data_IF_660522720527
#
_entry.id   IF_660522720527
#
_cell.length_a   1.000
_cell.length_b   1.000
_cell.length_c   1.000
_cell.angle_alpha   90.00
_cell.angle_beta   90.00
_cell.angle_gamma   90.00
#
_symmetry.space_group_name_H-M   'P 1'
#
loop_
_entity.id
_entity.type
_entity.pdbx_description
1 polymer ?
#
# COMPACT_ATOMS: atom_id res chain seq x y z
N UNK A 1 -12.41 -8.80 15.55
CA UNK A 1 -12.87 -6.99 15.79
C UNK A 1 -11.88 -6.10 16.48
N UNK A 2 -10.84 -6.37 15.94
CA UNK A 2 -9.22 -6.08 17.00
C UNK A 2 -8.51 -4.79 15.97
N UNK A 3 -8.86 -4.72 14.83
CA UNK A 3 -8.32 -3.52 13.69
C UNK A 3 -8.67 -2.00 14.02
N UNK A 4 -9.95 -2.32 14.41
CA UNK A 4 -10.73 -1.07 14.49
C UNK A 4 -9.93 0.19 16.49
N UNK A 5 -9.74 -0.71 17.00
CA UNK A 5 -9.34 -0.57 18.05
C UNK A 5 -8.01 0.46 18.37
N UNK A 6 -7.06 0.10 17.33
CA UNK A 6 -5.39 0.69 17.24
C UNK A 6 -5.93 1.56 16.16
N UNK A 7 -6.27 1.85 15.35
CA UNK A 7 -6.56 2.93 14.02
C UNK A 7 -7.48 3.97 15.30
N UNK A 8 -8.39 3.82 16.10
CA UNK A 8 -9.08 4.63 17.11
C UNK A 8 -7.95 5.46 17.86
N UNK A 9 -7.40 4.54 18.43
CA UNK A 9 -6.18 4.97 19.31
C UNK A 9 -5.15 5.76 18.70
N UNK A 10 -4.48 5.63 17.51
CA UNK A 10 -3.54 6.20 17.05
C UNK A 10 -3.95 7.78 16.62
N UNK A 11 -5.11 7.50 15.71
CA UNK A 11 -5.84 8.53 15.46
C UNK A 11 -5.90 10.14 16.79
N UNK A 12 -6.55 9.42 17.60
CA UNK A 12 -6.46 10.64 19.25
C UNK A 12 -4.86 10.89 19.37
N UNK A 13 -4.06 10.05 19.25
CA UNK A 13 -2.70 10.57 19.82
C UNK A 13 -2.11 11.60 18.61
N UNK A 14 -2.24 11.55 17.22
CA UNK A 14 -1.92 12.06 16.18
C UNK A 14 -2.61 12.92 15.93
N UNK A 15 -3.84 13.35 16.29
CA UNK A 15 -5.05 14.44 16.15
C UNK A 15 -5.29 14.02 14.77
N UNK A 16 -5.49 13.18 14.11
CA UNK A 16 -5.76 12.62 12.60
C UNK A 16 -7.39 12.57 13.04
N UNK A 17 -8.01 12.90 11.63
CA UNK A 17 -9.14 12.32 11.13
C UNK A 17 -9.25 10.97 10.72
N UNK A 18 -10.33 10.74 10.45
CA UNK A 18 -10.32 9.09 9.81
C UNK A 18 -9.66 9.59 8.63
N UNK A 19 -10.08 10.58 7.64
CA UNK A 19 -9.68 10.76 6.57
C UNK A 19 -8.27 11.12 6.60
N UNK A 20 -7.87 11.68 7.11
CA UNK A 20 -6.26 11.39 7.61
C UNK A 20 -5.40 10.73 7.41
N UNK A 21 -6.18 9.62 8.43
CA UNK A 21 -4.92 8.28 8.79
C UNK A 21 -5.48 7.59 7.51
N UNK A 22 -6.92 7.37 6.68
CA UNK A 22 -6.57 6.56 5.97
C UNK A 22 -5.98 6.92 4.33
N UNK A 23 -6.13 8.41 4.11
CA UNK A 23 -5.11 8.81 2.97
C UNK A 23 -3.57 8.57 3.29
N UNK A 24 -3.44 8.81 4.63
CA UNK A 24 -1.81 8.46 5.02
C UNK A 24 -1.38 6.83 4.73
N UNK A 25 -2.09 6.22 5.35
CA UNK A 25 -2.28 4.61 4.97
C UNK A 25 -2.03 4.46 3.41
N UNK A 26 -3.22 5.16 2.69
CA UNK A 26 -3.04 4.73 0.99
C UNK A 26 -1.71 5.37 0.80
N UNK A 27 -1.14 6.65 0.82
CA UNK A 27 0.13 6.88 0.44
C UNK A 27 1.46 6.00 0.44
N UNK A 28 1.23 5.68 1.97
CA UNK A 28 2.55 4.84 2.17
C UNK A 28 2.28 3.53 1.71
N UNK A 29 0.98 2.73 1.02
CA UNK A 29 1.06 1.74 0.52
C UNK A 29 1.37 1.83 -0.86
N UNK A 30 1.52 3.05 -1.84
CA UNK A 30 1.46 3.72 -2.93
C UNK A 30 2.92 3.99 -2.86
N UNK A 31 3.61 4.42 -1.87
CA UNK A 31 5.37 4.68 -1.94
C UNK A 31 5.94 3.03 -1.52
N UNK A 32 5.54 2.52 -0.90
CA UNK A 32 5.95 0.53 -0.84
C UNK A 32 5.68 0.27 -2.16
N UNK A 33 5.39 0.00 -3.05
CA UNK A 33 4.64 -0.48 -4.16
C UNK A 33 5.84 0.14 -4.93
N UNK A 34 6.36 1.25 -5.21
CA UNK A 34 7.40 1.96 -5.98
C UNK A 34 8.59 1.63 -5.36
N UNK A 35 8.54 1.48 -4.30
CA UNK A 35 10.21 1.46 -3.67
C UNK A 35 10.75 -0.44 -4.11
N UNK A 36 9.47 -1.16 -4.24
CA UNK A 36 9.55 -2.55 -4.34
C UNK A 36 9.66 -3.09 -5.47
N UNK A 37 8.46 -2.08 -6.27
CA UNK A 37 8.58 -2.77 -8.29
C UNK A 37 9.25 -1.58 -8.17
N UNK A 38 10.32 -1.95 -8.87
CA UNK A 38 11.24 -0.96 -10.19
C UNK A 38 10.07 -1.28 -11.33
N UNK A 39 8.74 -0.79 -11.25
CA UNK A 39 7.78 -0.95 -12.65
C UNK A 39 7.52 0.35 -12.91
N UNK A 40 6.63 0.40 -13.89
CA UNK A 40 6.43 1.53 -14.46
C UNK A 40 4.83 1.66 -13.81
N UNK A 41 4.38 2.46 -13.94
CA UNK A 41 3.36 3.19 -13.18
C UNK A 41 1.74 2.43 -13.77
N UNK A 42 1.87 1.71 -15.16
CA UNK A 42 1.19 0.47 -15.46
C UNK A 42 0.89 -0.68 -14.13
N UNK A 43 2.01 -1.32 -13.62
CA UNK A 43 2.09 -2.36 -12.54
C UNK A 43 1.63 -1.82 -11.56
N UNK A 44 2.00 -0.52 -11.09
CA UNK A 44 1.44 0.09 -9.91
C UNK A 44 -0.33 0.16 -9.91
N UNK A 45 -0.53 0.54 -11.45
CA UNK A 45 -1.92 0.89 -11.21
C UNK A 45 -2.84 -0.46 -11.37
N UNK A 46 -2.50 -1.48 -11.70
CA UNK A 46 -3.08 -2.69 -11.57
C UNK A 46 -2.95 -3.46 -10.21
N UNK A 47 -2.19 -3.29 -9.35
CA UNK A 47 -1.78 -3.40 -7.73
C UNK A 47 -2.64 -3.08 -7.54
N UNK A 48 -2.70 -1.73 -7.29
CA UNK A 48 -3.55 -0.45 -6.49
C UNK A 48 -5.20 -1.11 -6.94
N UNK A 49 -5.34 -1.51 -8.04
CA UNK A 49 -6.81 -1.90 -7.96
C UNK A 49 -7.18 -3.15 -7.22
N UNK A 50 -5.94 -4.40 -6.59
CA UNK A 50 -5.72 -5.14 -6.25
C UNK A 50 -6.37 -5.09 -4.51
N UNK A 51 -7.87 -5.27 -4.51
CA UNK A 51 -8.28 -5.61 -3.24
C UNK A 51 -7.59 -6.75 -1.69
N UNK A 52 -6.91 -7.53 -2.54
CA UNK A 52 -5.97 -8.65 -1.93
C UNK A 52 -4.84 -7.47 -1.21
N UNK A 53 -4.45 -6.94 -1.93
CA UNK A 53 -3.58 -6.08 -1.69
C UNK A 53 -3.30 -4.82 -0.65
N UNK A 54 -4.79 -4.17 -0.79
CA UNK A 54 -5.13 -3.55 0.14
C UNK A 54 -5.52 -4.19 1.41
N UNK A 55 -5.60 -5.17 1.39
CA UNK A 55 -6.31 -6.52 2.43
C UNK A 55 -4.78 -6.59 3.30
N UNK A 56 -4.03 -7.53 2.70
CA UNK A 56 -2.90 -7.38 3.13
C UNK A 56 -1.88 -6.34 3.47
N UNK A 57 -1.78 -4.96 3.12
CA UNK A 57 -1.78 -3.52 3.84
C UNK A 57 -2.02 -3.21 4.97
N UNK A 58 -3.19 -3.40 4.88
CA UNK A 58 -4.36 -2.92 6.25
C UNK A 58 -3.77 -4.29 6.98
N UNK A 59 -3.51 -5.23 6.94
CA UNK A 59 -3.32 -5.77 7.84
C UNK A 59 -1.79 -6.01 8.75
N UNK A 60 -0.53 -5.47 7.77
CA UNK A 60 0.56 -5.11 7.71
C UNK A 60 0.52 -3.48 8.71
N UNK A 61 -0.19 -3.05 8.72
CA UNK A 61 -0.08 -1.59 8.79
C UNK A 61 -0.92 -1.86 10.42
N UNK A 62 -1.60 -2.78 10.69
CA UNK A 62 -2.48 -2.86 11.66
C UNK A 62 -1.03 -3.49 12.91
N UNK A 63 -0.34 -4.28 12.40
CA UNK A 63 0.75 -4.79 12.95
C UNK A 63 1.76 -3.59 13.64
N UNK A 64 2.33 -2.46 13.16
CA UNK A 64 2.60 -1.43 13.08
C UNK A 64 1.98 -0.45 13.71
N UNK A 65 1.01 -0.43 13.86
CA UNK A 65 0.01 0.49 14.90
C UNK A 65 0.50 -0.24 16.46
N UNK A 66 0.52 -1.28 16.38
CA UNK A 66 0.42 -2.39 18.05
C UNK A 66 2.17 -2.04 18.36
N UNK A 67 2.81 -1.76 17.22
CA UNK A 67 4.11 -1.39 17.86
C UNK A 67 4.58 -0.44 18.20
N UNK A 68 3.86 0.79 17.32
CA UNK A 68 3.50 2.15 17.69
C UNK A 68 3.33 2.12 19.08
N UNK A 69 1.98 1.66 19.27
CA UNK A 69 1.08 2.15 20.65
C UNK A 69 1.88 2.17 22.28
N UNK A 70 2.72 0.43 21.82
CA UNK A 70 3.46 -0.38 22.62
C UNK A 70 4.76 0.91 22.93
N UNK A 71 5.39 1.53 22.04
CA UNK A 71 6.48 1.86 22.32
C UNK A 71 6.75 3.34 22.18
N UNK A 72 5.57 4.03 21.71
CA UNK A 72 5.18 5.31 22.28
C UNK A 72 5.75 6.02 23.84
N UNK A 73 6.41 7.09 23.87
CA UNK A 73 6.59 8.06 25.41
C UNK A 73 5.29 8.35 25.44
N UNK A 74 4.39 8.38 26.75
CA UNK A 74 3.72 8.93 27.17
C UNK A 74 3.64 10.75 27.03
N UNK A 75 5.11 11.27 27.36
CA UNK A 75 5.51 13.05 27.43
C UNK A 75 5.62 13.52 26.11
N UNK A 76 5.81 12.63 24.99
CA UNK A 76 5.67 12.92 23.55
C UNK A 76 4.72 14.17 23.22
N UNK A 77 5.13 15.73 22.45
CA UNK A 77 4.15 15.72 21.91
C UNK A 77 3.85 15.40 20.88
N UNK A 78 2.37 15.80 19.95
CA UNK A 78 1.84 15.47 19.45
C UNK A 78 2.89 15.45 17.63
N UNK A 79 3.52 16.57 17.41
CA UNK A 79 4.95 16.95 16.91
C UNK A 79 5.69 15.72 17.00
N UNK A 80 6.38 15.01 17.93
CA UNK A 80 7.19 14.32 18.12
C UNK A 80 6.89 12.93 17.98
N UNK A 81 5.72 12.50 18.23
CA UNK A 81 4.44 11.54 18.05
C UNK A 81 4.55 11.19 16.30
N UNK A 82 4.14 11.86 15.60
CA UNK A 82 3.89 12.20 14.30
C UNK A 82 5.58 12.04 13.58
N UNK A 83 6.40 12.58 14.19
CA UNK A 83 7.77 11.99 13.53
C UNK A 83 8.38 10.40 13.98
N UNK A 84 7.71 10.55 14.98
CA UNK A 84 8.04 8.46 15.38
C UNK A 84 7.33 7.75 14.61
N UNK A 85 5.85 7.97 14.27
CA UNK A 85 4.97 7.38 13.64
C UNK A 85 5.48 7.33 12.05
N UNK A 86 5.64 8.61 11.20
CA UNK A 86 6.25 8.64 9.90
C UNK A 86 7.69 7.72 9.47
N UNK A 87 8.84 8.01 10.96
CA UNK A 87 10.00 6.35 11.23
C UNK A 87 9.47 5.19 11.04
N UNK A 88 8.72 5.11 12.25
CA UNK A 88 8.09 3.55 12.25
C UNK A 88 7.48 2.89 10.94
N UNK A 89 6.96 4.21 10.01
CA UNK A 89 5.89 3.61 8.88
C UNK A 89 6.90 4.11 7.25
N UNK A 90 8.32 4.01 7.69
CA UNK A 90 9.28 4.11 6.62
C UNK A 90 9.47 2.46 6.01
N UNK A 91 8.85 2.52 3.94
CA UNK A 91 8.96 1.63 3.56
C UNK A 91 10.17 0.78 3.47
N UNK A 92 10.84 1.62 4.34
CA UNK A 92 12.43 0.29 3.85
C UNK A 92 12.20 -1.03 4.87
N UNK A 93 12.77 -2.29 4.19
CA UNK A 93 12.92 -3.15 5.03
C UNK A 93 11.32 -4.39 5.65
N UNK A 94 10.66 -4.12 4.15
CA UNK A 94 9.20 -4.90 4.58
C UNK A 94 8.95 -5.51 3.07
N UNK A 95 9.37 -7.29 3.56
CA UNK A 95 9.31 -7.71 2.01
C UNK A 95 7.49 -8.35 1.90
N UNK A 96 6.85 -8.49 0.91
CA UNK A 96 5.44 -9.18 1.65
C UNK A 96 5.74 -10.60 1.25
N UNK A 97 4.91 -11.42 2.15
CA UNK A 97 5.21 -12.89 2.00
C UNK A 97 5.05 -13.17 0.55
N UNK A 98 5.79 -14.57 0.14
CA UNK A 98 5.99 -14.44 -1.79
C UNK A 98 4.43 -15.10 -1.97
N UNK A 99 3.92 -15.44 -1.65
CA UNK A 99 2.31 -15.53 -2.03
C UNK A 99 1.64 -14.55 -2.40
N UNK A 100 2.34 -13.42 -1.60
CA UNK A 100 1.26 -11.92 -1.94
C UNK A 100 2.09 -11.55 -3.43
N UNK A 101 3.54 -11.64 -3.35
CA UNK A 101 3.95 -11.59 -4.78
C UNK A 101 3.76 -12.17 -5.40
N UNK A 102 3.49 -13.85 -5.31
CA UNK A 102 3.24 -14.52 -6.68
C UNK A 102 1.86 -14.33 -7.47
N UNK A 103 0.73 -13.55 -6.40
CA UNK A 103 -0.58 -13.12 -7.44
C UNK A 103 -0.30 -11.81 -7.41
N UNK A 104 0.72 -11.02 -7.41
CA UNK A 104 0.76 -9.68 -7.48
C UNK A 104 0.97 -9.96 -9.29
N UNK A 105 2.28 -10.68 -9.37
CA UNK A 105 2.81 -11.18 -10.60
C UNK A 105 1.95 -12.04 -11.51
N UNK A 106 1.15 -12.80 -10.55
CA UNK A 106 0.18 -13.09 -11.73
C UNK A 106 -1.06 -12.55 -12.61
N UNK A 107 -1.47 -11.64 -11.62
CA UNK A 107 -2.24 -10.32 -11.49
C UNK A 107 -1.44 -9.42 -12.81
N UNK A 108 0.24 -9.07 -12.72
CA UNK A 108 0.68 -8.01 -13.75
C UNK A 108 0.58 -9.38 -15.38
N UNK A 109 1.21 -10.76 -14.91
CA UNK A 109 1.12 -11.50 -16.55
C UNK A 109 0.15 -11.45 -17.19
N UNK A 110 -1.06 -11.83 -16.30
CA UNK A 110 -2.67 -11.67 -16.86
C UNK A 110 -3.30 -10.36 -17.34
N UNK A 111 -2.52 -9.04 -16.80
CA UNK A 111 -2.55 -7.70 -17.41
C UNK A 111 -1.86 -7.58 -18.74
N UNK A 112 -0.52 -7.83 -18.66
CA UNK A 112 0.51 -7.33 -19.66
C UNK A 112 -0.19 -8.28 -21.33
N UNK A 113 -0.36 -9.76 -21.06
CA UNK A 113 -1.31 -10.76 -21.60
C UNK A 113 -2.63 -9.58 -22.34
N UNK A 114 -3.02 -9.40 -21.58
CA UNK A 114 -4.27 -8.02 -22.52
C UNK A 114 -3.90 -6.94 -22.90
N UNK A 115 -2.78 -6.63 -22.30
CA UNK A 115 -2.46 -5.48 -23.05
C UNK A 115 -1.74 -5.39 -24.30
N UNK A 116 -1.47 -6.99 -24.74
CA UNK A 116 -0.63 -7.05 -26.17
C UNK A 116 -1.76 -7.25 -27.22
N UNK A 117 -2.71 -8.63 -26.52
CA UNK A 117 -3.59 -8.63 -27.32
C UNK A 117 -4.10 -7.46 -28.00
N UNK A 118 -4.84 -6.20 -26.84
CA UNK A 118 -5.22 -5.07 -27.46
C UNK A 118 -4.23 -4.47 -28.66
N UNK A 119 -3.00 -4.40 -28.45
CA UNK A 119 -2.01 -3.70 -29.48
C UNK A 119 -2.24 -4.49 -30.45
N UNK A 120 -2.37 -5.63 -30.81
CA UNK A 120 -2.07 -6.44 -31.80
C UNK A 120 -3.23 -6.48 -32.78
N UNK A 121 -4.48 -5.96 -32.20
CA UNK A 121 -5.88 -6.31 -33.02
C UNK A 121 -5.94 -4.85 -33.75
N UNK A 122 -5.36 -2.96 -32.66
CA UNK A 122 -5.27 -2.71 -32.94
C UNK A 122 -4.37 -2.01 -34.17
N UNK A 123 -3.06 -2.69 -34.33
CA UNK A 123 -2.48 -2.57 -35.55
C UNK A 123 -2.98 -3.76 -36.93
N UNK A 124 -4.14 -4.27 -36.34
CA UNK A 124 -4.85 -5.61 -38.02
C UNK A 124 -5.73 -4.63 -37.88
N UNK A 125 -6.29 -3.67 -37.20
CA UNK A 125 -7.51 -3.06 -38.05
C UNK A 125 -7.26 -1.39 -38.68
N UNK A 126 -5.39 -1.15 -38.64
CA UNK A 126 -5.24 -0.45 -39.62
C UNK A 126 -4.92 -0.26 -40.91
N UNK A 127 -4.88 -2.04 -41.50
CA UNK A 127 -4.53 -2.57 -42.89
C UNK A 127 -5.63 -2.74 -43.74
N UNK A 128 -6.84 -2.04 -43.28
CA UNK A 128 -8.12 -2.26 -44.47
C UNK A 128 -8.08 -0.79 -44.89
N UNK A 129 -8.06 -0.49 -45.80
CA UNK A 129 -8.28 1.03 -46.50
C UNK A 129 -7.59 0.92 -47.82
#
# INVERSE_FOLDING_TARGET
MIIAANSQQVRRLLNWSELQYSDYIAKKGIEYLKSIIDADDWALEQLTKSGQFWKWWRNHWYQRDQVFLVKRKPAHSVSALLVDYDYLHTVAGVYPYADIMEQAYGLLMEGINKKAVKDETKTKGNVCT
#
